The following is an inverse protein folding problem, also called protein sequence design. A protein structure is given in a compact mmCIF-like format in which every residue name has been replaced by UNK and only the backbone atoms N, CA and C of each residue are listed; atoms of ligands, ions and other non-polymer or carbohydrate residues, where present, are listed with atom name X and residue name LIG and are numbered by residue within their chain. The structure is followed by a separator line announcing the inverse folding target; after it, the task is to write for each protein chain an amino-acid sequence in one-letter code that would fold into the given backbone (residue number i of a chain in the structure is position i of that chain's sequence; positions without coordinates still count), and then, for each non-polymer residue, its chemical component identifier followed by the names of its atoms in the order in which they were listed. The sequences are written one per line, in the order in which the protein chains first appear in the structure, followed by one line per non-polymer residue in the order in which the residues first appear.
data_IF_008431762687
#
_entry.id   IF_008431762687
#
_cell.length_a   1.000
_cell.length_b   1.000
_cell.length_c   1.000
_cell.angle_alpha   90.00
_cell.angle_beta   90.00
_cell.angle_gamma   90.00
#
_symmetry.space_group_name_H-M   'P 1'
#
loop_
_entity.id
_entity.type
_entity.pdbx_description
1 polymer ?
#
# COMPACT_ATOMS: atom_id res chain seq x y z
N UNK A 1 20.16 30.75 -18.42
CA UNK A 1 19.30 30.40 -19.07
C UNK A 1 19.52 28.86 -18.62
N UNK A 2 18.94 28.94 -17.55
CA UNK A 2 18.79 27.59 -16.41
C UNK A 2 17.97 27.48 -15.52
N UNK A 3 16.40 28.60 -15.79
CA UNK A 3 15.25 28.68 -15.31
C UNK A 3 14.37 27.23 -15.67
N UNK A 4 14.55 27.16 -16.96
CA UNK A 4 13.05 25.96 -17.76
C UNK A 4 13.68 24.56 -17.58
N UNK A 5 14.78 24.05 -17.32
CA UNK A 5 15.33 22.59 -16.41
C UNK A 5 14.92 22.66 -15.24
N UNK A 6 14.84 23.43 -14.60
CA UNK A 6 14.46 23.70 -13.17
C UNK A 6 13.39 23.41 -12.88
N UNK A 7 12.18 24.51 -13.64
CA UNK A 7 11.18 24.24 -13.75
C UNK A 7 10.37 22.90 -14.16
N UNK A 8 11.15 22.15 -14.95
CA UNK A 8 10.51 21.42 -15.89
C UNK A 8 10.72 19.77 -14.43
N UNK A 9 12.00 19.87 -13.75
CA UNK A 9 12.16 18.88 -12.64
C UNK A 9 10.53 19.32 -11.91
N UNK A 10 10.75 20.39 -11.50
CA UNK A 10 9.53 20.48 -10.17
C UNK A 10 8.34 20.14 -10.93
N UNK A 11 7.67 20.37 -11.88
CA UNK A 11 6.49 19.39 -12.61
C UNK A 11 6.55 18.67 -12.54
N UNK A 12 7.52 17.83 -13.16
CA UNK A 12 7.75 16.28 -13.19
C UNK A 12 7.56 15.76 -11.40
N UNK A 13 7.99 16.15 -10.64
CA UNK A 13 8.06 16.04 -9.17
C UNK A 13 6.64 15.86 -8.60
N UNK A 14 6.32 16.99 -9.33
CA UNK A 14 4.81 17.63 -8.73
C UNK A 14 3.85 16.65 -9.11
N UNK A 15 3.84 16.03 -10.72
CA UNK A 15 3.36 15.37 -11.65
C UNK A 15 3.41 13.56 -10.98
N UNK A 16 4.38 13.45 -10.30
CA UNK A 16 4.94 12.16 -9.68
C UNK A 16 4.23 11.78 -8.29
N UNK A 17 4.31 13.29 -7.64
CA UNK A 17 3.78 13.30 -6.05
C UNK A 17 2.18 13.01 -6.23
N UNK A 18 1.31 13.95 -7.60
CA UNK A 18 -0.22 13.73 -7.52
C UNK A 18 -0.62 12.48 -8.01
N UNK A 19 -0.03 11.57 -8.99
CA UNK A 19 0.04 10.66 -9.41
C UNK A 19 0.24 9.35 -7.94
N UNK A 20 0.75 9.83 -7.47
CA UNK A 20 1.01 8.91 -5.81
C UNK A 20 -0.11 8.76 -4.80
N UNK A 21 0.05 10.29 -4.69
CA UNK A 21 -1.33 10.49 -4.24
C UNK A 21 -2.56 9.60 -4.52
N UNK A 22 -3.09 10.13 -5.54
CA UNK A 22 -4.13 9.33 -6.18
C UNK A 22 -3.66 7.65 -6.37
N UNK A 23 -2.97 7.14 -6.51
CA UNK A 23 -3.06 5.99 -5.82
C UNK A 23 -3.44 5.30 -4.35
N UNK A 24 -2.81 6.26 -3.71
CA UNK A 24 -3.16 5.93 -2.33
C UNK A 24 -4.00 6.12 -1.83
N UNK A 25 -4.80 7.30 -2.37
CA UNK A 25 -6.86 7.46 -2.04
C UNK A 25 -7.17 6.45 -2.76
N UNK A 26 -7.10 5.91 -4.11
CA UNK A 26 -7.54 4.68 -4.71
C UNK A 26 -7.35 3.45 -3.86
N UNK A 27 -6.41 3.06 -3.43
CA UNK A 27 -6.24 1.93 -2.50
C UNK A 27 -6.78 2.30 -1.14
N UNK A 28 -7.30 3.31 -0.66
CA UNK A 28 -7.69 3.54 0.69
C UNK A 28 -8.77 3.96 0.58
N UNK A 29 -9.59 4.00 -0.55
CA UNK A 29 -11.05 3.81 -0.76
C UNK A 29 -11.63 2.43 -0.73
N UNK A 30 -10.79 1.37 -1.39
CA UNK A 30 -11.12 0.15 -1.61
C UNK A 30 -10.94 -0.36 -0.12
N UNK A 31 -9.69 -0.04 1.06
CA UNK A 31 -9.40 -1.04 2.04
C UNK A 31 -10.41 -0.35 2.93
N UNK A 32 -11.11 0.65 2.78
CA UNK A 32 -12.14 0.89 4.04
C UNK A 32 -13.01 0.29 4.19
N UNK A 33 -13.55 -0.72 2.39
CA UNK A 33 -14.65 -1.52 2.74
C UNK A 33 -14.12 -2.86 3.65
N UNK A 34 -12.89 -3.10 3.21
CA UNK A 34 -12.06 -4.47 3.72
C UNK A 34 -11.98 -4.36 5.05
N UNK A 35 -11.63 -3.04 5.93
CA UNK A 35 -11.48 -3.14 7.23
C UNK A 35 -12.87 -3.21 7.72
N UNK A 36 -13.55 -2.87 7.76
CA UNK A 36 -15.06 -3.42 8.33
C UNK A 36 -15.14 -4.38 8.62
N UNK A 37 -15.16 -5.26 6.99
CA UNK A 37 -15.59 -6.50 6.87
C UNK A 37 -14.41 -8.01 7.70
N UNK A 38 -13.04 -7.24 7.66
CA UNK A 38 -12.14 -7.90 8.55
C UNK A 38 -11.88 -7.68 10.09
N UNK A 39 -12.26 -6.77 10.71
CA UNK A 39 -12.46 -6.45 12.02
C UNK A 39 -11.04 -6.07 11.97
N UNK A 40 -10.59 -5.01 10.83
CA UNK A 40 -9.41 -4.31 11.53
C UNK A 40 -9.53 -3.51 12.02
N UNK A 41 -9.20 -2.93 13.01
CA UNK A 41 -9.75 -2.22 14.72
C UNK A 41 -8.99 -0.81 14.19
N UNK A 42 -7.44 -0.79 13.44
CA UNK A 42 -6.54 0.41 13.21
C UNK A 42 -6.85 0.62 11.68
N UNK A 43 -5.95 1.88 11.91
CA UNK A 43 -5.73 2.18 10.39
C UNK A 43 -5.06 1.72 9.55
N UNK A 44 -5.35 1.41 8.62
CA UNK A 44 -3.96 0.75 7.36
C UNK A 44 -2.88 1.97 7.42
N UNK A 45 -1.97 1.82 7.47
CA UNK A 45 -0.63 2.63 6.82
C UNK A 45 -0.73 2.41 5.39
N UNK A 46 -0.05 3.03 4.56
CA UNK A 46 0.10 2.30 3.29
C UNK A 46 1.70 3.42 3.17
N UNK A 47 2.80 2.86 2.88
CA UNK A 47 3.96 3.05 2.64
C UNK A 47 4.22 2.84 1.09
N UNK A 48 4.57 3.30 0.38
CA UNK A 48 5.39 3.18 -1.16
C UNK A 48 6.40 3.05 -1.05
N UNK A 49 6.98 1.93 -1.87
CA UNK A 49 9.34 1.76 -1.32
C UNK A 49 9.53 1.37 -2.65
N UNK A 50 10.80 1.61 -3.07
CA UNK A 50 11.30 0.75 -3.93
C UNK A 50 12.51 -0.23 -3.41
N UNK A 51 13.25 -0.84 -4.15
CA UNK A 51 13.90 -1.67 -3.58
C UNK A 51 14.76 -2.36 -4.96
N UNK A 52 15.98 -3.23 -4.50
CA UNK A 52 16.43 -3.94 -5.58
C UNK A 52 15.35 -4.51 -6.64
N UNK A 53 14.51 -5.31 -5.98
CA UNK A 53 13.25 -6.06 -6.50
C UNK A 53 12.15 -5.43 -7.37
N UNK A 54 12.11 -4.07 -7.19
CA UNK A 54 11.41 -3.13 -7.76
C UNK A 54 10.40 -2.22 -7.05
N UNK A 55 9.35 -1.81 -7.10
CA UNK A 55 8.11 -0.67 -6.24
C UNK A 55 7.49 -1.50 -5.45
N UNK A 56 7.13 -0.95 -4.52
CA UNK A 56 6.09 -1.90 -3.43
C UNK A 56 5.50 -1.23 -3.31
N UNK A 57 4.50 -1.89 -2.60
CA UNK A 57 3.14 -1.02 -1.37
C UNK A 57 3.31 -1.87 0.03
N UNK A 58 3.98 -1.65 0.46
CA UNK A 58 3.74 -1.78 2.02
C UNK A 58 2.47 -1.13 2.76
N UNK A 59 1.64 -2.41 3.23
CA UNK A 59 0.42 -1.81 4.29
C UNK A 59 0.70 -2.78 5.47
N UNK A 60 0.81 -1.90 6.74
CA UNK A 60 0.51 -2.20 7.45
C UNK A 60 -0.55 -1.71 8.29
N UNK A 61 -0.98 -2.91 9.43
CA UNK A 61 -1.68 -2.39 10.58
C UNK A 61 -2.33 -3.47 11.83
N UNK A 62 -2.50 -2.80 12.50
CA UNK A 62 -2.67 -3.87 13.96
C UNK A 62 -3.84 -4.57 13.66
N UNK A 63 -3.36 -5.88 13.78
CA UNK A 63 -5.08 -7.51 14.00
C UNK A 63 -5.17 -6.94 15.19
N UNK A 64 -6.48 -7.37 15.98
CA UNK A 64 -7.35 -7.77 17.17
C UNK A 64 -6.62 -9.02 17.78
N UNK A 65 -6.36 -9.16 18.96
CA UNK A 65 -6.14 -10.50 19.63
C UNK A 65 -7.30 -11.65 18.84
N UNK A 66 -6.23 -12.49 18.47
CA UNK A 66 -7.44 -13.90 17.96
C UNK A 66 -7.35 -13.73 16.17
N UNK A 67 -7.13 -12.64 15.88
CA UNK A 67 -7.11 -12.32 14.55
C UNK A 67 -6.64 -13.44 13.65
N UNK A 68 -6.86 -14.05 12.69
CA UNK A 68 -6.49 -15.48 12.11
C UNK A 68 -6.40 -14.64 10.34
N UNK A 69 -5.13 -14.92 9.96
CA UNK A 69 -5.23 -14.67 8.10
C UNK A 69 -5.73 -15.89 8.10
N UNK A 70 -6.53 -15.81 6.25
CA UNK A 70 -7.35 -16.80 5.89
C UNK A 70 -6.82 -16.61 4.30
N UNK A 71 -6.90 -17.45 3.75
CA UNK A 71 -6.99 -17.30 1.89
C UNK A 71 -8.31 -16.25 1.78
N UNK A 72 -9.45 -15.96 1.66
CA UNK A 72 -10.27 -15.21 1.31
C UNK A 72 -10.02 -13.89 1.85
N UNK A 73 -8.96 -13.45 3.23
CA UNK A 73 -8.83 -12.24 3.34
C UNK A 73 -7.98 -11.65 2.18
N UNK A 74 -6.36 -13.01 2.02
CA UNK A 74 -5.62 -12.71 1.32
C UNK A 74 -5.95 -12.30 -0.48
N UNK A 75 -6.87 -13.00 -0.97
CA UNK A 75 -7.21 -12.81 -1.97
C UNK A 75 -7.79 -11.60 -2.35
N UNK A 76 -8.86 -11.19 -1.56
CA UNK A 76 -9.44 -9.69 -1.64
C UNK A 76 -8.37 -9.12 -0.97
N UNK A 77 -7.58 -8.90 -0.56
CA UNK A 77 -6.47 -7.73 -0.43
C UNK A 77 -5.43 -7.54 -1.65
N UNK A 78 -5.08 -8.70 -2.07
CA UNK A 78 -4.41 -8.89 -3.55
C UNK A 78 -5.31 -8.37 -4.73
N UNK A 79 -6.77 -8.71 -4.59
CA UNK A 79 -7.27 -7.86 -6.00
C UNK A 79 -7.70 -6.64 -5.60
N UNK A 80 -7.59 -6.23 -4.17
CA UNK A 80 -7.79 -4.30 -3.99
C UNK A 80 -6.02 -3.91 -4.58
N UNK A 81 -5.11 -4.56 -4.62
CA UNK A 81 -3.83 -4.20 -4.54
C UNK A 81 -3.31 -4.06 -6.04
N UNK A 82 -4.52 -5.20 -6.79
CA UNK A 82 -4.04 -4.91 -8.19
C UNK A 82 -2.92 -5.54 -8.73
N UNK A 83 -2.26 -6.71 -7.52
CA UNK A 83 -1.22 -6.99 -8.13
C UNK A 83 -1.21 -8.77 -7.87
N UNK A 84 -0.01 -9.67 -8.35
CA UNK A 84 -0.21 -10.74 -8.63
C UNK A 84 1.06 -11.61 -7.69
N UNK A 85 2.06 -10.49 -6.97
CA UNK A 85 2.81 -11.12 -6.02
C UNK A 85 2.46 -10.71 -4.59
N UNK A 86 3.08 -10.78 -3.70
CA UNK A 86 3.09 -10.13 -2.14
C UNK A 86 3.72 -11.01 -1.34
N UNK A 87 4.89 -10.48 -0.12
CA UNK A 87 5.39 -10.61 0.79
C UNK A 87 4.56 -10.54 2.16
N UNK A 88 4.00 -11.61 2.60
CA UNK A 88 3.60 -11.52 4.13
C UNK A 88 4.87 -11.38 4.69
N UNK A 89 4.56 -10.30 5.92
CA UNK A 89 5.65 -10.30 6.49
C UNK A 89 4.86 -9.87 8.17
N UNK A 90 5.14 -11.13 9.20
CA UNK A 90 4.55 -10.95 10.39
C UNK A 90 5.37 -10.42 11.17
N UNK A 91 5.36 -9.06 11.66
CA UNK A 91 5.86 -8.41 12.27
C UNK A 91 5.95 -8.86 14.05
N UNK A 92 4.39 -8.93 15.07
CA UNK A 92 4.47 -8.96 16.06
C UNK A 92 3.16 -10.00 16.14
N UNK A 93 2.36 -10.60 17.24
CA UNK A 93 1.11 -11.18 17.76
C UNK A 93 -0.23 -10.30 17.04
N UNK A 94 0.05 -8.85 17.37
CA UNK A 94 -1.30 -8.15 16.63
C UNK A 94 -0.61 -7.23 15.89
N UNK A 95 0.76 -7.66 14.86
CA UNK A 95 0.60 -6.37 13.70
C UNK A 95 0.79 -7.02 12.61
N UNK A 96 0.44 -7.17 11.40
CA UNK A 96 0.91 -7.93 10.49
C UNK A 96 1.17 -6.39 9.21
N UNK A 97 2.19 -6.68 8.58
CA UNK A 97 2.90 -6.31 7.64
C UNK A 97 2.87 -7.34 6.08
N UNK A 98 2.15 -6.45 5.24
CA UNK A 98 2.41 -6.83 3.52
C UNK A 98 2.53 -6.09 2.80
N UNK A 99 3.86 -6.54 1.80
CA UNK A 99 4.39 -5.94 0.81
C UNK A 99 3.91 -6.22 -0.30
N UNK A 100 3.11 -5.31 -1.17
CA UNK A 100 2.82 -5.94 -2.58
C UNK A 100 3.23 -5.15 -3.95
N UNK A 101 4.10 -6.13 -4.66
CA UNK A 101 4.96 -5.92 -5.58
C UNK A 101 3.92 -5.62 -6.80
N UNK A 102 4.44 -4.31 -7.07
CA UNK A 102 4.32 -4.07 -8.86
C UNK A 102 4.51 -3.98 -9.45
N UNK A 103 4.44 -3.98 -10.91
CA UNK A 103 5.53 -3.71 -11.98
C UNK A 103 5.54 -2.34 -12.75
#
# INVERSE_FOLDING_TARGET
MFSDDLNEIFELEASAMAKRNDLINRIRKKLDGFRSKFRIINEIKIGLFEDDKGKFIKLSFFTGRGFSINNRFLEELTEIMETESYNQIFVDTDKLEIDFFYK
#
